data_IF_503285628965
#
_entry.id   IF_503285628965
#
_cell.length_a   1.000
_cell.length_b   1.000
_cell.length_c   1.000
_cell.angle_alpha   90.00
_cell.angle_beta   90.00
_cell.angle_gamma   90.00
#
_symmetry.space_group_name_H-M   'P 1'
#
loop_
_entity.id
_entity.type
_entity.pdbx_description
1 polymer ?
#
# COMPACT_ATOMS: atom_id res chain seq x y z
N UNK A 1 -32.48 13.44 15.03
CA UNK A 1 -30.97 13.64 14.72
C UNK A 1 -30.38 12.99 16.30
N UNK A 2 -30.21 11.74 16.63
CA UNK A 2 -30.08 10.80 17.71
C UNK A 2 -28.42 10.08 17.45
N UNK A 3 -27.89 10.90 18.55
CA UNK A 3 -26.33 10.50 18.34
C UNK A 3 -25.99 8.88 18.57
N UNK A 4 -25.32 8.38 18.40
CA UNK A 4 -25.00 7.32 18.70
C UNK A 4 -23.24 6.97 18.96
N UNK A 5 -23.19 6.15 20.14
CA UNK A 5 -22.30 6.99 21.09
C UNK A 5 -21.17 5.36 20.70
N UNK A 6 -19.99 5.43 20.54
CA UNK A 6 -18.97 4.41 20.74
C UNK A 6 -18.01 4.67 21.74
N UNK A 7 -17.88 3.68 22.44
CA UNK A 7 -16.68 3.69 23.87
C UNK A 7 -16.15 2.20 23.97
N UNK A 8 -14.80 2.73 24.04
CA UNK A 8 -13.75 1.87 23.39
C UNK A 8 -13.13 1.70 24.72
N UNK A 9 -14.39 0.41 25.44
CA UNK A 9 -14.11 -0.06 26.95
C UNK A 9 -12.98 -1.18 26.76
N UNK A 10 -11.96 -1.36 27.75
CA UNK A 10 -11.69 -2.72 28.56
C UNK A 10 -12.76 -3.56 29.59
N UNK A 11 -12.63 -4.64 29.34
CA UNK A 11 -13.75 -5.63 29.83
C UNK A 11 -13.86 -5.47 31.08
N UNK A 12 -14.86 -4.23 31.69
CA UNK A 12 -15.79 -4.93 32.83
C UNK A 12 -17.26 -5.24 32.74
N UNK A 13 -17.73 -6.32 33.01
CA UNK A 13 -18.20 -7.04 32.71
C UNK A 13 -19.45 -5.90 33.89
N UNK A 14 -20.35 -5.62 33.16
CA UNK A 14 -22.30 -5.32 33.51
C UNK A 14 -23.04 -6.11 32.98
N UNK A 15 -24.25 -6.28 33.84
CA UNK A 15 -25.32 -7.49 33.71
C UNK A 15 -26.62 -7.47 32.82
N UNK A 16 -26.35 -5.89 32.26
CA UNK A 16 -27.76 -5.31 31.72
C UNK A 16 -27.60 -4.45 30.40
N UNK A 17 -25.88 -5.06 29.17
CA UNK A 17 -25.90 -4.65 28.04
C UNK A 17 -26.76 -5.24 27.01
N UNK A 18 -27.76 -4.93 26.71
CA UNK A 18 -28.43 -5.24 25.02
C UNK A 18 -27.84 -5.31 23.97
N UNK A 19 -27.23 -6.02 23.70
CA UNK A 19 -26.10 -6.15 22.60
C UNK A 19 -26.87 -6.11 21.89
N UNK A 20 -27.13 -5.62 20.32
CA UNK A 20 -28.01 -5.90 18.83
C UNK A 20 -27.04 -7.20 18.57
N UNK A 21 -27.56 -8.30 18.83
CA UNK A 21 -26.90 -9.54 17.51
C UNK A 21 -27.09 -9.35 16.61
N UNK A 22 -26.63 -9.35 15.49
CA UNK A 22 -26.42 -9.57 14.10
C UNK A 22 -26.37 -11.19 14.19
N UNK A 23 -27.30 -11.67 13.20
CA UNK A 23 -27.20 -13.47 13.30
C UNK A 23 -25.35 -13.74 12.74
N UNK A 24 -24.79 -14.10 14.21
CA UNK A 24 -23.49 -14.80 14.21
C UNK A 24 -23.31 -15.84 12.77
N UNK A 25 -22.74 -16.14 12.20
CA UNK A 25 -21.59 -17.23 11.44
C UNK A 25 -21.22 -17.84 12.80
N UNK A 26 -21.23 -19.15 13.29
CA UNK A 26 -20.79 -19.93 14.18
C UNK A 26 -19.03 -19.85 14.60
N UNK A 27 -18.37 -19.56 13.67
CA UNK A 27 -17.21 -19.47 14.09
C UNK A 27 -15.82 -17.98 14.19
N UNK A 28 -16.93 -16.94 14.63
CA UNK A 28 -16.43 -15.75 14.26
C UNK A 28 -16.37 -15.35 15.56
N UNK A 29 -14.88 -15.64 16.28
CA UNK A 29 -14.70 -14.73 17.74
C UNK A 29 -14.25 -12.94 17.10
N UNK A 30 -15.12 -12.37 16.65
CA UNK A 30 -14.98 -11.25 16.49
C UNK A 30 -15.53 -10.47 18.13
N UNK A 31 -13.79 -9.68 18.60
CA UNK A 31 -13.62 -8.27 19.66
C UNK A 31 -14.41 -7.48 18.85
N UNK A 32 -15.62 -7.04 19.20
CA UNK A 32 -16.37 -6.43 18.73
C UNK A 32 -16.57 -5.34 19.69
N UNK A 33 -15.84 -3.90 19.65
CA UNK A 33 -16.29 -2.46 20.13
C UNK A 33 -17.37 -2.41 20.15
N UNK A 34 -18.18 -3.09 21.24
CA UNK A 34 -19.51 -2.52 21.25
C UNK A 34 -19.85 -1.06 21.22
N UNK A 35 -20.56 -0.95 20.25
CA UNK A 35 -21.35 0.63 19.67
C UNK A 35 -22.91 0.62 20.57
N UNK A 36 -22.59 1.41 21.96
CA UNK A 36 -23.33 1.89 22.22
C UNK A 36 -24.72 2.89 21.78
N UNK A 37 -25.90 2.45 21.88
CA UNK A 37 -26.93 3.42 21.04
C UNK A 37 -27.64 4.47 22.73
N UNK A 38 -27.62 5.38 22.35
CA UNK A 38 -28.20 6.43 23.51
C UNK A 38 -30.16 6.14 23.48
N UNK A 39 -30.26 5.65 22.34
CA UNK A 39 -31.91 5.64 22.32
C UNK A 39 -32.07 4.25 21.69
N UNK A 40 -33.59 4.12 20.66
CA UNK A 40 -33.50 2.97 20.13
C UNK A 40 -32.76 2.74 18.87
N UNK A 41 -32.60 1.85 18.72
CA UNK A 41 -31.96 1.86 17.24
C UNK A 41 -32.63 2.44 16.18
N UNK A 42 -31.89 3.51 15.39
CA UNK A 42 -32.44 4.23 14.01
C UNK A 42 -32.51 3.35 12.94
N UNK A 43 -33.86 3.43 12.10
CA UNK A 43 -33.80 2.67 11.20
C UNK A 43 -33.56 3.17 9.93
N UNK A 44 -32.66 4.07 9.82
CA UNK A 44 -31.59 4.62 8.68
C UNK A 44 -30.28 3.88 9.19
N UNK A 45 -29.18 4.32 8.00
CA UNK A 45 -27.96 4.03 8.38
C UNK A 45 -27.27 5.17 9.08
N UNK A 46 -25.99 4.63 10.00
CA UNK A 46 -25.70 6.22 10.32
C UNK A 46 -24.05 6.84 9.59
N UNK A 47 -24.33 7.83 9.65
CA UNK A 47 -23.26 8.72 8.97
C UNK A 47 -22.42 9.07 10.15
N UNK A 48 -21.24 10.03 10.11
CA UNK A 48 -20.00 10.87 10.81
C UNK A 48 -21.26 11.86 11.72
N UNK A 49 -21.83 12.14 11.34
CA UNK A 49 -23.03 12.98 12.22
C UNK A 49 -23.42 12.30 13.20
N UNK A 50 -23.69 11.23 13.11
CA UNK A 50 -24.76 10.31 14.25
C UNK A 50 -24.11 9.59 14.90
N UNK A 51 -22.49 9.77 15.25
CA UNK A 51 -21.79 9.04 15.96
C UNK A 51 -20.48 9.71 16.53
N UNK A 52 -20.37 9.43 18.02
CA UNK A 52 -19.10 10.38 18.70
C UNK A 52 -18.87 9.35 19.52
N UNK A 53 -17.29 9.70 19.62
CA UNK A 53 -16.32 8.98 20.45
C UNK A 53 -16.61 9.37 21.98
N UNK A 54 -17.38 8.66 22.65
CA UNK A 54 -17.02 9.15 24.56
C UNK A 54 -15.84 8.81 24.90
N UNK A 55 -15.19 10.17 25.39
CA UNK A 55 -13.76 9.41 25.97
C UNK A 55 -13.33 8.53 27.25
N UNK A 56 -12.66 7.59 26.94
CA UNK A 56 -12.12 6.48 28.33
C UNK A 56 -11.00 6.36 28.44
N UNK A 57 -10.40 6.09 29.62
CA UNK A 57 -8.95 5.25 29.91
C UNK A 57 -8.78 4.50 29.02
N UNK A 58 -7.84 4.71 28.28
CA UNK A 58 -7.15 3.80 27.70
C UNK A 58 -5.93 3.30 28.09
N UNK A 59 -5.32 2.29 28.51
CA UNK A 59 -4.08 0.77 28.78
C UNK A 59 -3.07 1.11 27.80
N UNK A 60 -3.69 1.43 26.21
CA UNK A 60 -2.37 1.79 25.41
C UNK A 60 -1.69 2.64 25.60
N UNK A 61 -0.20 2.07 25.49
CA UNK A 61 1.44 3.01 25.41
C UNK A 61 1.52 3.65 24.47
N UNK A 62 1.72 2.90 23.15
CA UNK A 62 1.44 3.50 21.95
C UNK A 62 0.83 3.08 20.90
N UNK A 63 0.79 4.35 20.23
CA UNK A 63 -0.30 4.26 19.27
C UNK A 63 -0.08 3.16 17.96
N UNK A 64 1.01 2.28 18.05
CA UNK A 64 1.85 0.96 16.96
C UNK A 64 0.71 0.05 17.60
N UNK A 65 0.21 -0.16 19.11
CA UNK A 65 0.03 -1.37 18.94
C UNK A 65 -2.08 -1.17 19.17
N UNK A 66 -2.27 -0.53 18.35
CA UNK A 66 -3.46 -0.48 17.93
C UNK A 66 -3.99 -1.06 16.99
N UNK A 67 -4.78 -2.36 17.20
CA UNK A 67 -4.89 -3.26 16.16
C UNK A 67 -6.06 -2.62 15.15
N UNK A 68 -5.77 -2.23 13.70
CA UNK A 68 -6.55 -1.25 12.74
C UNK A 68 -7.09 -2.50 11.56
N UNK A 69 -7.00 -4.00 12.18
CA UNK A 69 -7.39 -4.64 11.45
C UNK A 69 -8.77 -4.16 10.99
N UNK A 70 -9.65 -4.89 9.88
CA UNK A 70 -11.25 -4.70 9.73
C UNK A 70 -12.09 -5.70 10.37
N UNK A 71 -13.31 -5.40 11.03
CA UNK A 71 -13.68 -7.01 11.28
C UNK A 71 -15.25 -7.59 10.61
N UNK A 72 -14.73 -7.16 9.29
CA UNK A 72 -15.33 -7.71 7.81
C UNK A 72 -15.47 -8.72 7.44
N UNK A 73 -14.25 -9.41 7.74
CA UNK A 73 -13.63 -10.60 7.70
C UNK A 73 -12.98 -10.69 5.74
N UNK A 74 -12.74 -9.04 5.21
CA UNK A 74 -12.24 -8.94 3.90
C UNK A 74 -10.65 -9.35 3.94
N UNK A 75 -10.38 -9.14 4.73
CA UNK A 75 -8.69 -9.34 5.05
C UNK A 75 -8.10 -7.57 4.78
N UNK A 76 -8.19 -6.83 5.47
CA UNK A 76 -7.30 -5.74 5.21
C UNK A 76 -7.08 -5.38 6.79
N UNK A 77 -5.84 -4.74 6.79
CA UNK A 77 -5.49 -4.74 7.59
C UNK A 77 -5.26 -3.05 8.54
N UNK A 78 -5.92 -2.36 7.44
CA UNK A 78 -6.24 -0.63 7.70
C UNK A 78 -7.62 -0.41 7.42
N UNK A 79 -8.60 0.29 8.17
CA UNK A 79 -9.85 0.39 7.29
C UNK A 79 -9.78 1.42 6.42
N UNK A 80 -9.16 1.48 5.75
CA UNK A 80 -9.07 2.69 4.25
C UNK A 80 -9.73 2.08 3.11
N UNK A 81 -10.38 2.53 2.77
CA UNK A 81 -10.92 2.20 1.19
C UNK A 81 -11.07 3.27 0.35
N UNK A 82 -10.22 3.10 -0.84
CA UNK A 82 -10.35 4.04 -2.14
C UNK A 82 -11.81 4.42 -2.22
N UNK A 83 -12.57 5.36 -2.51
CA UNK A 83 -13.54 5.46 -3.61
C UNK A 83 -13.49 5.08 -4.79
N UNK A 84 -14.45 4.16 -5.65
CA UNK A 84 -14.37 4.31 -6.67
C UNK A 84 -14.51 5.44 -7.84
N UNK A 85 -13.50 6.38 -7.58
CA UNK A 85 -13.27 7.37 -8.64
C UNK A 85 -12.59 7.15 -9.70
N UNK A 86 -13.44 7.05 -10.78
CA UNK A 86 -12.12 6.92 -12.17
C UNK A 86 -10.69 7.64 -12.79
N UNK A 87 -10.82 8.99 -11.80
CA UNK A 87 -9.47 9.69 -12.14
C UNK A 87 -8.34 9.57 -10.82
N UNK A 88 -8.85 8.30 -9.75
CA UNK A 88 -8.36 8.16 -8.53
C UNK A 88 -8.16 6.85 -8.64
N UNK A 89 -9.16 5.64 -8.77
CA UNK A 89 -9.09 4.17 -8.22
C UNK A 89 -8.44 3.48 -9.61
N UNK A 90 -6.90 3.83 -9.71
CA UNK A 90 -6.63 2.71 -10.93
C UNK A 90 -5.31 1.87 -10.44
N UNK A 91 -4.69 1.31 -11.08
CA UNK A 91 -3.73 -0.12 -10.68
C UNK A 91 -2.60 0.69 -9.83
N UNK A 92 -1.99 1.73 -10.07
CA UNK A 92 -0.96 2.34 -9.20
C UNK A 92 -1.85 2.79 -7.39
N UNK A 93 -2.80 3.19 -7.25
CA UNK A 93 -3.35 3.52 -6.34
C UNK A 93 -3.63 2.34 -5.65
N UNK A 94 -4.39 1.16 -6.48
CA UNK A 94 -4.60 -0.23 -5.78
C UNK A 94 -3.38 -1.08 -5.59
N UNK A 95 -2.41 -1.17 -5.92
CA UNK A 95 -1.00 -1.43 -5.92
C UNK A 95 -0.49 -0.60 -4.20
N UNK A 96 -0.78 0.61 -4.19
CA UNK A 96 -0.23 1.45 -3.18
C UNK A 96 -1.33 1.63 -1.82
N UNK A 97 -2.18 1.00 -1.99
CA UNK A 97 -3.03 1.47 -0.55
C UNK A 97 -3.25 -0.43 -0.53
N UNK A 98 -2.99 -1.66 -1.03
CA UNK A 98 -3.06 -2.68 -0.95
C UNK A 98 -1.71 -3.16 0.26
N UNK A 99 -0.26 -2.40 -0.41
CA UNK A 99 0.54 -2.73 0.38
C UNK A 99 0.76 -2.18 1.33
N UNK A 100 -0.23 -1.10 2.11
CA UNK A 100 -0.46 -0.47 3.13
C UNK A 100 -1.53 -1.29 4.06
N UNK A 101 -1.81 -2.11 3.36
CA UNK A 101 -3.21 -2.79 4.32
C UNK A 101 -4.66 -2.49 3.95
N UNK A 102 -4.85 -1.50 3.07
CA UNK A 102 -6.00 -1.03 2.37
C UNK A 102 -6.64 -1.64 1.28
N UNK A 103 -7.54 -1.01 0.92
CA UNK A 103 -8.47 -1.82 -0.35
C UNK A 103 -8.85 -0.45 -1.25
N UNK A 104 -8.84 -1.20 -2.56
CA UNK A 104 -9.20 0.01 -3.75
C UNK A 104 -10.48 -0.32 -4.08
N UNK A 105 -11.91 0.28 -4.17
CA UNK A 105 -13.12 -0.19 -5.22
C UNK A 105 -12.65 0.12 -6.58
N UNK A 106 -12.42 -0.53 -7.69
CA UNK A 106 -12.44 0.04 -9.08
C UNK A 106 -13.79 0.52 -9.61
N UNK A 107 -13.55 1.49 -10.47
CA UNK A 107 -14.66 2.30 -10.78
C UNK A 107 -15.89 1.09 -11.90
N UNK A 108 -16.47 1.46 -11.78
CA UNK A 108 -17.67 0.86 -12.75
C UNK A 108 -17.95 1.39 -14.28
N UNK A 109 -17.49 2.32 -14.63
CA UNK A 109 -17.80 3.29 -15.83
C UNK A 109 -16.79 2.50 -16.82
N UNK A 110 -15.39 1.59 -16.07
CA UNK A 110 -14.63 1.08 -16.94
C UNK A 110 -14.75 -0.12 -17.87
N UNK A 111 -14.34 -0.69 -18.66
CA UNK A 111 -14.74 -1.65 -19.36
C UNK A 111 -14.17 -2.97 -18.96
N UNK A 112 -14.82 -3.91 -18.98
CA UNK A 112 -14.36 -5.07 -18.30
C UNK A 112 -13.48 -5.76 -18.23
N UNK A 113 -12.30 -5.64 -19.80
CA UNK A 113 -11.11 -5.94 -20.08
C UNK A 113 -10.17 -5.40 -19.86
N UNK A 114 -10.48 -3.87 -19.17
CA UNK A 114 -9.86 -3.24 -18.56
C UNK A 114 -9.60 -3.11 -17.34
N UNK A 115 -10.36 -3.50 -16.17
CA UNK A 115 -10.88 -3.79 -15.30
C UNK A 115 -10.12 -5.34 -14.65
N UNK A 116 -10.35 -5.74 -15.82
CA UNK A 116 -9.37 -7.73 -16.03
C UNK A 116 -7.92 -7.30 -15.99
N UNK A 117 -7.45 -6.39 -17.14
CA UNK A 117 -5.97 -5.75 -16.98
C UNK A 117 -5.69 -5.42 -15.84
N UNK A 118 -6.17 -4.61 -15.05
CA UNK A 118 -5.93 -3.53 -13.74
C UNK A 118 -5.71 -4.45 -12.76
N UNK A 119 -6.73 -5.96 -12.39
CA UNK A 119 -7.01 -6.54 -11.44
C UNK A 119 -5.30 -7.52 -11.62
N UNK A 120 -5.01 -8.31 -12.62
CA UNK A 120 -3.91 -8.69 -13.38
C UNK A 120 -2.92 -8.63 -12.78
N UNK A 121 -2.20 -6.87 -13.34
CA UNK A 121 -1.68 -6.43 -13.20
C UNK A 121 -1.18 -5.73 -11.59
N UNK A 122 -2.42 -5.93 -10.89
CA UNK A 122 -1.89 -5.96 -9.37
C UNK A 122 -2.18 -6.87 -8.79
N UNK A 123 -2.62 -7.78 -9.24
CA UNK A 123 -2.31 -9.44 -8.13
C UNK A 123 -0.84 -9.66 -8.79
N UNK A 124 0.08 -9.19 -9.86
CA UNK A 124 0.86 -9.82 -10.42
C UNK A 124 2.09 -9.37 -9.95
N UNK A 125 1.87 -7.76 -8.58
CA UNK A 125 2.92 -7.14 -8.18
C UNK A 125 3.52 -7.92 -6.82
N UNK A 126 4.96 -7.53 -6.44
CA UNK A 126 5.05 -8.01 -5.27
C UNK A 126 4.92 -7.59 -4.07
N UNK A 127 4.32 -8.11 -2.97
CA UNK A 127 3.66 -7.11 -1.91
C UNK A 127 4.57 -6.30 -0.86
N UNK A 128 5.90 -6.56 -0.97
CA UNK A 128 6.87 -5.18 -0.56
C UNK A 128 7.52 -4.55 -1.07
N UNK A 129 7.98 -4.85 -2.31
CA UNK A 129 8.67 -4.20 -3.20
C UNK A 129 7.78 -3.51 -3.96
N UNK A 130 8.23 -2.28 -4.24
CA UNK A 130 7.69 -1.30 -5.22
C UNK A 130 7.71 -1.46 -6.51
N UNK A 131 6.74 -0.87 -7.18
CA UNK A 131 6.79 -1.32 -8.73
C UNK A 131 7.59 -0.19 -9.65
N UNK A 132 8.91 -0.39 -10.11
CA UNK A 132 9.67 0.75 -10.55
C UNK A 132 9.09 1.17 -11.77
N UNK A 133 9.31 2.47 -12.51
CA UNK A 133 9.56 2.92 -13.27
C UNK A 133 10.91 1.99 -14.41
N UNK A 134 10.93 0.83 -15.27
CA UNK A 134 11.49 0.55 -16.46
C UNK A 134 11.61 1.20 -17.85
N UNK A 135 12.75 1.44 -18.22
CA UNK A 135 12.79 1.68 -19.37
C UNK A 135 14.03 1.28 -20.22
N UNK A 136 14.20 1.41 -21.11
CA UNK A 136 15.72 0.42 -22.24
C UNK A 136 16.32 1.11 -22.71
N UNK A 137 17.88 1.01 -22.36
CA UNK A 137 19.14 1.90 -22.60
C UNK A 137 19.09 2.34 -23.69
N UNK A 138 18.17 2.14 -25.07
CA UNK A 138 17.98 3.16 -26.09
C UNK A 138 17.11 4.34 -25.61
N UNK A 139 15.97 4.48 -25.04
CA UNK A 139 15.12 5.33 -24.59
C UNK A 139 15.93 6.43 -24.13
N UNK A 140 15.29 7.88 -24.22
CA UNK A 140 15.63 8.97 -24.55
C UNK A 140 15.18 9.84 -22.84
N UNK A 141 16.40 10.92 -22.36
CA UNK A 141 16.50 11.42 -20.67
C UNK A 141 15.33 12.00 -21.07
N UNK A 142 14.54 12.63 -22.43
CA UNK A 142 13.16 12.83 -22.27
C UNK A 142 11.87 12.68 -21.72
N UNK A 143 12.23 11.19 -22.22
CA UNK A 143 10.94 10.15 -22.04
C UNK A 143 10.97 9.62 -20.35
N UNK A 144 12.18 9.36 -19.94
CA UNK A 144 12.40 9.58 -18.64
C UNK A 144 12.26 10.37 -17.45
N UNK A 145 12.48 11.80 -18.05
CA UNK A 145 12.20 12.91 -16.92
C UNK A 145 10.25 12.85 -17.31
N UNK A 146 10.20 12.77 -18.40
CA UNK A 146 8.39 12.66 -18.27
C UNK A 146 7.68 11.59 -17.40
N UNK A 147 8.21 10.77 -17.06
CA UNK A 147 7.91 9.29 -16.20
C UNK A 147 8.42 9.68 -14.62
N UNK A 148 9.60 10.42 -14.68
CA UNK A 148 10.15 10.34 -13.12
C UNK A 148 9.02 10.40 -12.09
N UNK A 149 8.43 11.55 -12.34
CA UNK A 149 7.52 12.52 -11.34
C UNK A 149 5.92 11.57 -10.96
N UNK A 150 5.81 10.93 -12.09
CA UNK A 150 4.79 9.46 -12.04
C UNK A 150 4.94 8.96 -11.11
N UNK A 151 5.92 8.14 -10.16
CA UNK A 151 6.44 7.46 -8.64
C UNK A 151 6.66 8.36 -8.13
N UNK A 152 6.91 7.78 -6.75
CA UNK A 152 7.47 8.73 -5.83
C UNK A 152 9.11 8.12 -5.16
N UNK A 153 9.63 7.40 -6.29
CA UNK A 153 10.87 6.89 -6.22
C UNK A 153 12.11 8.09 -6.54
N UNK A 154 11.56 8.90 -7.64
CA UNK A 154 11.89 10.09 -8.00
C UNK A 154 13.53 9.42 -9.18
N UNK A 155 13.26 7.91 -9.78
CA UNK A 155 14.24 7.00 -10.50
C UNK A 155 13.38 6.29 -11.28
N UNK A 156 14.30 6.31 -12.14
CA UNK A 156 13.82 4.90 -13.45
C UNK A 156 15.09 4.33 -13.61
N UNK A 157 14.66 2.77 -13.44
CA UNK A 157 15.60 1.49 -13.70
C UNK A 157 15.56 1.56 -15.08
N UNK A 158 16.82 1.21 -15.72
CA UNK A 158 17.09 1.12 -16.84
C UNK A 158 17.33 -0.62 -17.00
N UNK A 159 16.66 -1.10 -17.74
CA UNK A 159 17.15 -3.06 -17.84
C UNK A 159 16.94 -3.01 -19.31
N UNK A 160 17.86 -4.50 -19.34
CA UNK A 160 17.86 -5.30 -20.92
C UNK A 160 16.92 -5.69 -20.86
N UNK A 161 16.72 -6.54 -21.96
CA UNK A 161 15.62 -7.04 -22.82
C UNK A 161 15.06 -8.54 -21.64
N UNK A 162 15.84 -9.08 -20.70
CA UNK A 162 15.46 -9.89 -20.18
C UNK A 162 15.00 -9.39 -18.87
N UNK A 163 14.49 -8.38 -18.55
CA UNK A 163 14.26 -7.39 -17.31
C UNK A 163 15.52 -8.00 -16.21
N UNK A 164 16.71 -7.47 -16.95
CA UNK A 164 18.20 -7.48 -15.32
C UNK A 164 18.14 -5.59 -15.44
N UNK A 165 18.11 -5.47 -14.66
CA UNK A 165 19.35 -3.98 -14.68
C UNK A 165 20.34 -3.87 -14.84
N UNK A 166 20.74 -2.21 -15.74
CA UNK A 166 21.80 -2.33 -15.84
C UNK A 166 22.32 -0.81 -15.72
N UNK A 167 21.33 -0.30 -14.87
CA UNK A 167 21.75 1.42 -14.57
C UNK A 167 20.42 1.78 -14.12
N UNK A 168 20.51 2.85 -13.15
CA UNK A 168 19.33 3.93 -12.47
C UNK A 168 19.56 5.44 -13.75
N UNK A 169 18.79 6.24 -13.64
CA UNK A 169 18.65 7.37 -14.05
C UNK A 169 18.00 8.32 -13.16
N UNK A 170 18.25 9.20 -12.63
CA UNK A 170 17.83 10.43 -12.01
C UNK A 170 17.23 11.91 -12.61
N UNK A 171 16.39 12.84 -12.13
CA UNK A 171 16.29 14.06 -12.72
C UNK A 171 17.91 14.72 -12.56
N UNK A 172 18.73 14.50 -11.69
CA UNK A 172 19.95 15.03 -11.63
C UNK A 172 21.34 14.64 -12.32
N UNK A 173 21.13 13.10 -13.08
CA UNK A 173 21.89 12.82 -13.55
C UNK A 173 21.24 12.79 -15.49
N UNK A 174 20.13 13.77 -15.56
CA UNK A 174 19.75 14.15 -16.90
C UNK A 174 20.32 15.84 -16.85
N UNK A 175 20.70 16.45 -16.35
CA UNK A 175 20.91 17.67 -16.00
C UNK A 175 22.24 18.13 -17.28
N UNK A 176 21.98 19.23 -18.23
CA UNK A 176 22.83 19.42 -18.89
C UNK A 176 22.82 18.75 -19.93
N UNK A 177 22.22 17.23 -20.45
CA UNK A 177 21.97 16.70 -21.43
C UNK A 177 20.57 16.75 -22.57
N UNK A 178 21.10 16.75 -23.67
CA UNK A 178 20.06 16.99 -24.46
C UNK A 178 18.47 16.17 -24.21
N UNK A 179 17.51 15.96 -24.48
CA UNK A 179 16.01 15.31 -24.05
C UNK A 179 16.03 14.17 -25.22
N UNK A 180 16.99 13.98 -26.25
CA UNK A 180 17.07 12.78 -27.04
C UNK A 180 18.34 12.42 -27.13
N UNK A 181 19.35 12.72 -26.10
CA UNK A 181 20.51 12.03 -25.68
C UNK A 181 19.91 10.82 -25.25
N UNK A 182 20.58 9.33 -25.63
CA UNK A 182 19.99 7.94 -25.07
C UNK A 182 20.20 7.59 -23.39
N UNK A 183 19.71 6.99 -22.73
CA UNK A 183 19.94 6.69 -21.17
C UNK A 183 20.81 5.68 -20.99
N UNK A 184 21.74 5.18 -22.04
CA UNK A 184 22.88 4.36 -22.02
C UNK A 184 24.29 5.38 -22.07
N UNK A 185 24.28 5.94 -22.20
CA UNK A 185 25.31 7.25 -21.80
C UNK A 185 24.95 8.31 -21.18
N UNK A 186 24.05 8.20 -20.26
CA UNK A 186 23.87 9.21 -19.35
C UNK A 186 23.69 8.45 -18.01
N UNK A 187 22.98 7.17 -17.87
CA UNK A 187 22.40 6.63 -16.80
C UNK A 187 23.63 5.93 -15.71
N UNK A 188 23.79 6.20 -14.26
CA UNK A 188 24.28 6.00 -12.94
C UNK A 188 24.65 4.24 -13.65
N UNK A 189 25.87 3.80 -13.03
CA UNK A 189 26.09 2.08 -13.60
C UNK A 189 25.91 1.53 -11.86
N UNK A 190 26.98 2.76 -10.86
CA UNK A 190 27.23 1.99 -9.98
C UNK A 190 26.10 2.44 -9.12
N UNK A 191 25.23 1.16 -9.50
CA UNK A 191 23.65 0.84 -8.97
C UNK A 191 24.13 -0.47 -7.25
N UNK A 192 23.56 0.09 -6.41
CA UNK A 192 23.10 -0.97 -5.51
C UNK A 192 21.95 -1.85 -5.72
N UNK A 193 22.05 -3.30 -6.24
CA UNK A 193 20.95 -3.97 -6.06
C UNK A 193 20.92 -4.77 -4.64
N UNK A 194 19.35 -5.37 -4.44
CA UNK A 194 19.40 -6.20 -3.34
C UNK A 194 18.69 -7.83 -4.27
N UNK A 195 18.60 -8.73 -3.21
CA UNK A 195 17.84 -9.76 -3.39
C UNK A 195 16.53 -9.75 -2.96
N UNK A 196 15.41 -10.46 -3.20
CA UNK A 196 14.28 -10.64 -2.74
C UNK A 196 14.43 -11.27 -1.61
N UNK A 197 14.75 -11.95 -1.43
CA UNK A 197 15.22 -12.62 -0.23
C UNK A 197 16.07 -12.19 0.68
N UNK A 198 16.45 -10.72 0.78
CA UNK A 198 16.97 -9.96 1.97
C UNK A 198 15.92 -8.94 2.76
N UNK A 199 16.26 -9.60 4.05
CA UNK A 199 15.28 -9.02 4.91
C UNK A 199 15.06 -7.27 4.47
N UNK A 200 14.45 -6.43 4.94
CA UNK A 200 13.55 -5.34 4.74
C UNK A 200 14.43 -4.63 5.50
N UNK A 201 14.79 -4.59 7.02
CA UNK A 201 15.23 -4.25 7.89
C UNK A 201 17.27 -4.01 7.66
N UNK A 202 17.38 -5.28 7.26
CA UNK A 202 18.88 -4.87 6.43
C UNK A 202 19.02 -4.25 5.30
N UNK A 203 18.03 -3.93 4.45
CA UNK A 203 18.20 -3.20 3.08
C UNK A 203 17.82 -1.91 3.77
N UNK A 204 17.14 -1.40 4.65
CA UNK A 204 17.09 -0.47 5.13
C UNK A 204 18.20 0.05 5.75
N UNK A 205 18.82 -0.47 6.25
CA UNK A 205 20.07 0.03 7.09
C UNK A 205 21.24 0.36 5.85
N UNK A 206 21.61 -0.65 5.06
CA UNK A 206 22.40 -0.58 4.02
C UNK A 206 21.82 0.49 3.42
N UNK A 207 20.69 1.00 3.00
CA UNK A 207 20.34 2.20 2.20
C UNK A 207 20.88 3.56 3.27
N UNK A 208 20.99 3.33 4.50
CA UNK A 208 20.94 4.44 5.45
C UNK A 208 22.60 4.44 5.40
N UNK A 209 23.30 3.49 5.54
CA UNK A 209 24.93 3.63 5.88
C UNK A 209 24.94 4.43 4.46
N UNK A 210 24.71 3.63 3.07
CA UNK A 210 25.46 4.24 2.11
C UNK A 210 24.61 5.35 0.99
N UNK A 211 23.94 6.15 2.28
CA UNK A 211 23.34 7.27 2.45
C UNK A 211 22.09 7.51 1.14
N UNK A 212 21.52 5.69 0.15
CA UNK A 212 20.62 6.14 -0.80
C UNK A 212 19.68 5.93 -0.53
N UNK A 213 18.62 6.69 -1.60
CA UNK A 213 17.29 7.03 -1.11
C UNK A 213 16.49 5.75 -1.88
N UNK A 214 17.00 5.06 -3.18
CA UNK A 214 16.18 4.11 -3.73
C UNK A 214 16.88 2.44 -4.16
N UNK A 215 16.90 2.14 -4.43
CA UNK A 215 17.61 0.67 -5.16
C UNK A 215 16.96 -0.24 -5.80
N UNK A 216 17.10 -1.05 -6.80
CA UNK A 216 16.52 -2.00 -7.53
C UNK A 216 16.42 -3.22 -6.50
N UNK A 217 15.44 -4.13 -6.47
CA UNK A 217 15.62 -5.58 -6.28
C UNK A 217 15.23 -6.60 -7.35
N UNK A 218 16.05 -7.69 -7.42
CA UNK A 218 16.20 -8.48 -7.91
C UNK A 218 16.02 -10.02 -7.47
N UNK A 219 15.38 -11.18 -8.53
CA UNK A 219 15.40 -12.46 -7.88
C UNK A 219 17.13 -13.16 -7.64
N UNK A 220 17.04 -14.35 -7.61
CA UNK A 220 18.08 -15.16 -7.64
C UNK A 220 18.64 -15.29 -9.15
N UNK A 221 18.06 -15.17 -10.45
CA UNK A 221 18.56 -15.21 -11.31
C UNK A 221 18.90 -13.67 -12.29
N UNK A 222 18.55 -12.65 -11.30
CA UNK A 222 18.97 -11.08 -11.85
C UNK A 222 17.85 -10.80 -12.68
N UNK A 223 16.98 -11.32 -12.48
CA UNK A 223 15.27 -10.44 -12.95
C UNK A 223 15.08 -9.37 -11.98
N UNK A 224 15.17 -8.04 -12.40
CA UNK A 224 14.06 -7.13 -11.69
C UNK A 224 12.61 -7.69 -11.39
N UNK A 225 12.70 -7.65 -9.68
CA UNK A 225 11.16 -8.00 -9.41
C UNK A 225 10.75 -6.38 -8.32
N UNK A 226 11.28 -6.05 -8.43
CA UNK A 226 10.62 -4.63 -8.27
C UNK A 226 11.87 -3.19 -7.75
N UNK A 227 11.59 -2.42 -6.64
CA UNK A 227 12.26 -1.58 -6.19
C UNK A 227 12.23 -1.16 -4.91
N UNK A 228 12.81 -0.66 -4.00
CA UNK A 228 12.61 -0.30 -2.62
C UNK A 228 13.23 1.04 -2.43
N UNK A 229 12.84 1.97 -1.71
CA UNK A 229 12.95 3.48 -1.13
C UNK A 229 12.98 3.40 0.33
N UNK A 230 14.13 3.87 1.34
CA UNK A 230 14.42 4.28 2.04
C UNK A 230 13.31 4.28 3.06
N UNK A 231 11.75 5.39 2.81
CA UNK A 231 10.47 5.59 3.17
C UNK A 231 9.89 4.10 2.80
N UNK A 232 10.18 3.60 1.90
CA UNK A 232 9.31 2.38 1.37
C UNK A 232 9.97 1.60 2.20
N UNK A 233 11.17 0.75 3.02
CA UNK A 233 11.84 0.23 3.89
C UNK A 233 10.91 0.24 5.39
N UNK A 234 11.33 1.88 5.47
CA UNK A 234 10.61 1.77 6.77
C UNK A 234 8.96 1.53 6.89
N UNK A 235 8.54 1.87 5.90
CA UNK A 235 6.92 1.84 5.95
C UNK A 235 6.53 0.34 6.17
N UNK A 236 6.91 -0.96 5.27
CA UNK A 236 6.86 -2.25 5.41
C UNK A 236 7.13 -2.59 6.75
N UNK A 237 7.82 -2.04 7.72
CA UNK A 237 7.82 -2.31 9.08
C UNK A 237 6.84 -1.96 9.74
N UNK A 238 6.11 -1.04 9.48
CA UNK A 238 5.35 -0.43 10.28
C UNK A 238 3.74 -1.24 9.50
N UNK A 239 3.46 -1.00 8.32
CA UNK A 239 2.11 -1.62 7.49
C UNK A 239 2.43 -2.67 7.20
N UNK A 240 1.55 -3.37 7.59
CA UNK A 240 1.46 -5.05 6.41
C UNK A 240 1.03 -4.79 5.42
N UNK A 241 0.61 -5.88 4.23
CA UNK A 241 -0.07 -5.79 2.94
C UNK A 241 -1.40 -6.18 3.59
N UNK A 242 -1.76 -5.87 2.38
CA UNK A 242 -3.62 -6.34 2.52
C UNK A 242 -3.80 -7.85 1.08
N UNK A 243 -3.40 -9.14 1.51
CA UNK A 243 -2.93 -10.02 0.98
C UNK A 243 -4.23 -11.19 0.68
N UNK A 244 -4.46 -11.99 0.00
CA UNK A 244 -5.11 -12.94 0.00
C UNK A 244 -4.24 -14.02 0.34
N UNK A 245 -5.32 -16.04 0.00
CA UNK A 245 -4.45 -16.99 0.39
C UNK A 245 -3.23 -17.42 -0.32
N UNK A 246 -3.02 -16.96 -1.42
CA UNK A 246 -2.30 -17.02 -2.25
C UNK A 246 -0.93 -16.04 -1.85
N UNK A 247 -0.96 -14.72 -1.38
CA UNK A 247 -0.27 -13.88 -1.01
C UNK A 247 -0.03 -13.16 -2.11
N UNK A 248 -1.55 -12.79 -2.86
CA UNK A 248 -1.33 -11.74 -3.80
C UNK A 248 -2.41 -10.81 -3.23
N UNK A 249 -2.12 -9.07 -3.55
CA UNK A 249 -2.97 -8.30 -3.13
C UNK A 249 -4.21 -8.34 -2.83
N UNK A 250 -5.34 -7.98 -2.28
CA UNK A 250 -6.50 -7.99 -2.17
C UNK A 250 -7.13 -6.73 -3.15
N UNK A 251 -7.81 -7.05 -3.98
CA UNK A 251 -8.67 -6.00 -4.68
C UNK A 251 -9.97 -6.85 -5.81
#
# INVERSE_FOLDING_TARGET
>A
LLPCVCEVAAPAMDKDDRCVRRRRHPNTVVSSCPMRFLHDLPAHDLTYNDVFMVPSKSSVSSRFDVNLSTPDNIGTNVPIVVANMTAIAGRRMAETVARRGGLVVLPQDIPLDIIQMVVEHVKSRHPIFETPITLAPEDTVGEALSLIHKRAHGAVVIVDAGNRPLGIFTEHDGAGFDRFTQLKNVMNLDMVCFTDSTPVADIHDALMEQRLSFAPVVDAQGVLVGAITRKGALRSTIYQPAVDSQGRFLS
#
